data_IF_689014910837
#
_entry.id   IF_689014910837
#
_cell.length_a   1.000
_cell.length_b   1.000
_cell.length_c   1.000
_cell.angle_alpha   90.00
_cell.angle_beta   90.00
_cell.angle_gamma   90.00
#
_symmetry.space_group_name_H-M   'P 1'
#
loop_
_entity.id
_entity.type
_entity.pdbx_description
1 polymer ?
#
# COMPACT_ATOMS: atom_id res chain seq x y z
N UNK A 1 4.59 -8.63 24.99
CA UNK A 1 4.54 -9.76 24.41
C UNK A 1 5.90 -10.32 23.83
N UNK A 2 6.98 -9.13 23.89
CA UNK A 2 8.33 -9.11 23.05
C UNK A 2 9.05 -10.79 23.62
N UNK A 3 8.54 -11.10 25.06
CA UNK A 3 9.40 -11.83 25.72
C UNK A 3 8.64 -13.25 24.97
N UNK A 4 7.59 -13.57 25.20
CA UNK A 4 7.06 -14.48 24.70
C UNK A 4 7.29 -14.73 22.99
N UNK A 5 7.59 -14.02 22.38
CA UNK A 5 7.26 -14.10 20.77
C UNK A 5 9.16 -14.22 20.76
N UNK A 6 9.73 -13.66 21.46
CA UNK A 6 11.58 -14.15 21.39
C UNK A 6 11.67 -15.98 21.98
N UNK A 7 10.73 -16.08 22.89
CA UNK A 7 10.75 -17.58 23.52
C UNK A 7 10.20 -18.70 22.49
N UNK A 8 9.38 -18.57 21.84
CA UNK A 8 8.48 -19.21 21.24
C UNK A 8 9.74 -19.22 19.86
N UNK A 9 10.45 -17.89 19.16
CA UNK A 9 11.00 -18.21 18.23
C UNK A 9 12.29 -18.88 18.51
N UNK A 10 13.10 -19.00 19.49
CA UNK A 10 13.78 -19.59 19.83
C UNK A 10 14.15 -20.79 19.83
N UNK A 11 12.76 -21.51 20.87
CA UNK A 11 12.76 -22.91 20.51
C UNK A 11 12.23 -23.78 19.06
N UNK A 12 11.75 -22.85 18.03
CA UNK A 12 10.92 -23.33 16.76
C UNK A 12 12.75 -24.33 16.28
N UNK A 13 14.00 -24.35 16.90
CA UNK A 13 15.49 -24.91 15.97
C UNK A 13 15.74 -24.14 14.37
N UNK A 14 14.55 -23.74 13.55
CA UNK A 14 14.60 -23.53 11.93
C UNK A 14 14.73 -22.04 11.74
N UNK A 15 15.52 -21.18 12.76
CA UNK A 15 16.29 -20.12 12.37
C UNK A 15 17.69 -20.20 11.75
N UNK A 16 17.85 -19.93 10.41
CA UNK A 16 18.85 -19.34 10.15
C UNK A 16 18.82 -17.78 10.29
N UNK A 17 19.83 -17.53 11.66
CA UNK A 17 19.89 -16.47 11.60
C UNK A 17 20.27 -15.41 10.66
N UNK A 18 18.82 -15.17 10.27
CA UNK A 18 19.30 -14.45 8.59
C UNK A 18 20.41 -12.90 9.82
N UNK A 19 21.30 -13.13 8.81
CA UNK A 19 22.73 -12.40 9.21
C UNK A 19 22.41 -10.56 9.19
N UNK A 20 23.20 -10.38 9.70
CA UNK A 20 23.30 -9.30 9.45
C UNK A 20 23.73 -8.49 8.50
N UNK A 21 23.33 -8.68 7.48
CA UNK A 21 23.26 -9.27 6.21
C UNK A 21 23.91 -7.43 5.31
N UNK A 22 25.32 -8.35 4.96
CA UNK A 22 26.05 -6.48 4.05
C UNK A 22 25.36 -5.87 3.21
N UNK A 23 25.34 -4.57 3.44
CA UNK A 23 24.67 -3.48 2.76
C UNK A 23 25.62 -3.27 1.43
N UNK A 24 25.40 -3.27 0.45
CA UNK A 24 26.26 -2.45 -0.26
C UNK A 24 26.20 -1.01 -0.95
N UNK A 25 27.76 -0.58 -0.92
CA UNK A 25 27.75 1.14 -1.00
C UNK A 25 27.69 1.18 -2.41
N UNK A 26 27.98 2.71 -2.40
CA UNK A 26 27.34 2.62 -3.90
C UNK A 26 28.46 2.85 -5.02
N UNK A 27 29.91 2.10 -4.58
CA UNK A 27 30.97 1.30 -5.43
C UNK A 27 30.16 -0.29 -5.48
N UNK A 28 29.91 -0.77 -4.86
CA UNK A 28 29.43 -2.36 -4.98
C UNK A 28 30.07 -2.95 -3.59
N UNK A 29 30.81 -2.41 -2.93
CA UNK A 29 31.52 -2.74 -2.01
C UNK A 29 30.43 -2.90 -0.56
N UNK A 30 31.02 -4.29 0.16
CA UNK A 30 29.63 -4.48 1.43
C UNK A 30 30.03 -3.69 2.60
N UNK A 31 29.12 -3.42 3.18
CA UNK A 31 29.10 -2.74 4.63
C UNK A 31 28.60 -3.65 5.76
N UNK A 32 29.25 -3.70 6.14
CA UNK A 32 28.80 -4.54 7.62
C UNK A 32 28.39 -4.03 9.02
N UNK A 33 29.44 -2.24 9.44
CA UNK A 33 29.10 -2.08 10.16
C UNK A 33 27.30 -1.01 10.11
N UNK A 34 26.27 -1.37 11.66
CA UNK A 34 25.49 -1.17 11.47
C UNK A 34 24.94 0.47 11.33
N UNK A 35 25.93 1.62 12.08
CA UNK A 35 25.83 2.60 11.53
C UNK A 35 25.75 3.33 10.12
N UNK A 36 27.04 2.24 9.58
CA UNK A 36 27.47 2.48 8.16
C UNK A 36 25.92 2.28 7.08
N UNK A 37 25.85 1.17 7.08
CA UNK A 37 24.18 0.53 6.82
C UNK A 37 23.25 1.61 6.93
N UNK A 38 22.72 1.96 7.89
CA UNK A 38 21.74 3.29 8.42
C UNK A 38 22.33 4.45 7.91
N UNK A 39 23.31 5.24 7.66
CA UNK A 39 23.51 5.97 6.83
C UNK A 39 23.49 5.73 4.97
N UNK A 40 24.28 4.47 4.98
CA UNK A 40 23.66 3.86 3.71
C UNK A 40 22.36 4.25 2.75
N UNK A 41 21.74 3.93 4.21
CA UNK A 41 19.71 3.35 3.30
C UNK A 41 19.09 4.57 3.94
N UNK A 42 19.78 5.63 4.56
CA UNK A 42 19.40 6.93 4.35
C UNK A 42 19.68 7.95 3.20
N UNK A 43 20.61 7.56 2.93
CA UNK A 43 21.36 7.93 1.24
C UNK A 43 20.81 7.83 0.16
N UNK A 44 20.35 6.40 -0.02
CA UNK A 44 20.08 5.85 -0.95
C UNK A 44 18.61 6.60 -1.09
N UNK A 45 17.59 6.46 -0.02
CA UNK A 45 16.42 7.24 0.21
C UNK A 45 16.35 8.52 0.08
N UNK A 46 17.39 8.85 0.31
CA UNK A 46 17.31 10.53 -0.28
C UNK A 46 17.29 10.84 -1.45
N UNK A 47 18.46 10.20 -2.21
CA UNK A 47 18.55 10.20 -3.86
C UNK A 47 17.55 9.78 -4.44
N UNK A 48 16.82 8.96 -3.91
CA UNK A 48 15.82 8.38 -4.54
C UNK A 48 14.39 8.88 -4.31
N UNK A 49 13.60 9.09 -2.95
CA UNK A 49 12.62 10.27 -2.65
C UNK A 49 12.49 11.51 -3.11
N UNK A 50 13.59 12.01 -2.61
CA UNK A 50 13.78 13.26 -3.18
C UNK A 50 14.35 13.89 -4.46
N UNK A 51 14.38 13.40 -5.45
CA UNK A 51 14.65 13.88 -6.63
C UNK A 51 13.63 15.01 -7.36
N UNK A 52 14.04 16.03 -7.98
CA UNK A 52 13.73 17.00 -8.50
C UNK A 52 13.07 16.53 -9.47
N UNK A 53 11.70 17.12 -9.82
CA UNK A 53 10.46 17.03 -10.74
C UNK A 53 11.74 16.47 -11.98
N UNK A 54 10.40 16.15 -12.76
CA UNK A 54 12.03 15.78 -14.40
C UNK A 54 12.09 17.26 -15.01
N UNK A 55 13.03 17.44 -15.73
CA UNK A 55 12.20 19.08 -16.11
C UNK A 55 11.71 19.08 -17.65
N UNK A 56 11.97 17.62 -18.11
CA UNK A 56 10.89 17.62 -19.06
C UNK A 56 9.55 17.03 -18.60
N UNK A 57 8.48 17.39 -18.97
CA UNK A 57 6.47 16.98 -18.89
C UNK A 57 6.53 15.37 -20.13
N UNK A 58 6.36 14.88 -19.66
CA UNK A 58 6.06 13.82 -19.98
C UNK A 58 5.19 13.95 -21.23
N UNK A 59 5.55 14.05 -22.27
CA UNK A 59 4.17 14.20 -23.68
C UNK A 59 3.20 12.54 -23.67
N UNK A 60 2.52 12.59 -22.92
CA UNK A 60 1.76 11.34 -23.19
C UNK A 60 0.88 10.96 -24.51
N UNK A 61 1.03 11.01 -25.56
CA UNK A 61 0.11 11.11 -26.21
C UNK A 61 -1.09 10.73 -25.77
N UNK A 62 -2.49 11.27 -26.31
CA UNK A 62 -3.50 10.42 -26.30
C UNK A 62 -4.03 8.91 -26.89
N UNK A 63 -4.56 8.38 -26.26
CA UNK A 63 -4.56 7.01 -26.54
C UNK A 63 -5.78 6.67 -27.88
N UNK A 64 -5.26 6.38 -28.86
CA UNK A 64 -5.74 6.21 -30.41
C UNK A 64 -6.74 5.67 -30.22
N UNK A 65 -7.47 4.56 -28.96
CA UNK A 65 -8.65 3.93 -28.96
C UNK A 65 -9.18 4.04 -27.15
N UNK A 66 -10.64 4.79 -27.21
CA UNK A 66 -10.63 4.68 -25.70
C UNK A 66 -11.22 3.05 -25.30
N UNK A 67 -11.01 2.66 -23.92
CA UNK A 67 -11.25 1.28 -23.09
C UNK A 67 -12.62 1.25 -23.20
N UNK A 68 -12.93 0.30 -23.96
CA UNK A 68 -14.40 -0.65 -23.64
C UNK A 68 -14.62 -1.11 -22.25
N UNK A 69 -15.02 0.42 -21.21
CA UNK A 69 -15.18 0.23 -19.83
C UNK A 69 -16.28 0.91 -19.59
N UNK A 70 -17.11 0.19 -18.68
CA UNK A 70 -18.47 1.01 -18.10
C UNK A 70 -17.93 2.37 -17.39
N UNK A 71 -18.26 3.32 -17.98
CA UNK A 71 -18.50 4.51 -17.49
C UNK A 71 -19.84 5.40 -16.90
N UNK A 72 -20.73 4.23 -16.73
CA UNK A 72 -21.75 4.84 -16.27
C UNK A 72 -21.67 5.25 -14.69
N UNK A 73 -22.84 5.26 -14.21
CA UNK A 73 -22.77 5.59 -12.35
C UNK A 73 -22.69 4.20 -11.44
N UNK A 74 -21.80 4.80 -10.38
CA UNK A 74 -21.55 3.51 -9.49
C UNK A 74 -22.99 2.97 -9.26
N UNK A 75 -23.07 1.75 -8.83
CA UNK A 75 -24.02 1.04 -8.27
C UNK A 75 -24.02 0.64 -7.29
N UNK A 76 -25.05 0.47 -6.43
CA UNK A 76 -24.97 -0.43 -5.09
C UNK A 76 -24.60 -1.61 -5.05
N UNK A 77 -24.94 -2.52 -5.90
CA UNK A 77 -25.11 -3.94 -6.36
C UNK A 77 -23.38 -4.01 -6.60
N UNK A 78 -22.57 -3.35 -7.28
CA UNK A 78 -21.16 -3.18 -7.35
C UNK A 78 -20.29 -2.72 -6.13
N UNK A 79 -20.53 -2.08 -6.22
CA UNK A 79 -19.92 -1.81 -4.44
C UNK A 79 -20.33 -2.95 -3.61
N UNK A 80 -21.35 -3.54 -3.29
CA UNK A 80 -21.83 -4.77 -2.49
C UNK A 80 -21.22 -6.07 -3.06
N UNK A 81 -20.76 -6.37 -4.45
CA UNK A 81 -19.89 -7.72 -4.73
C UNK A 81 -18.35 -7.21 -4.47
N UNK A 82 -17.74 -5.46 -5.15
CA UNK A 82 -16.81 -5.06 -4.50
C UNK A 82 -16.30 -5.18 -3.02
N UNK A 83 -17.13 -5.49 -2.12
CA UNK A 83 -17.08 -5.22 -0.58
C UNK A 83 -16.67 -7.18 -0.22
N UNK A 84 -17.66 -7.33 -0.88
CA UNK A 84 -17.48 -9.14 -0.54
C UNK A 84 -16.46 -9.77 -1.32
N UNK A 85 -15.67 -9.24 -2.39
CA UNK A 85 -14.29 -9.83 -2.93
C UNK A 85 -13.42 -9.58 -2.14
N UNK A 86 -13.55 -8.46 -1.38
CA UNK A 86 -12.20 -8.12 -0.14
C UNK A 86 -11.79 -9.01 0.48
N UNK A 87 -10.02 -9.67 0.62
CA UNK A 87 -9.80 -10.58 1.08
C UNK A 87 -9.81 -10.63 2.69
N UNK A 88 -10.05 -11.16 3.65
CA UNK A 88 -10.47 -11.17 5.01
C UNK A 88 -9.13 -11.45 5.78
N UNK A 89 -8.38 -10.95 6.81
CA UNK A 89 -7.26 -11.05 7.51
C UNK A 89 -6.37 -10.22 7.14
N UNK A 90 -6.92 -9.15 6.81
CA UNK A 90 -5.77 -7.38 6.11
C UNK A 90 -6.35 -7.12 7.66
N UNK A 91 -4.76 -6.23 7.47
CA UNK A 91 -4.61 -5.06 8.92
C UNK A 91 -5.82 -3.67 8.27
N UNK A 92 -5.93 -3.32 9.03
CA UNK A 92 -6.90 -2.04 9.21
C UNK A 92 -6.07 -0.94 8.52
N UNK A 93 -6.55 -0.13 8.03
CA UNK A 93 -5.70 1.49 7.81
C UNK A 93 -5.59 2.43 9.18
N UNK A 94 -5.08 3.53 9.36
CA UNK A 94 -5.31 4.37 9.91
C UNK A 94 -6.56 4.67 10.86
N UNK A 95 -7.52 4.79 9.59
CA UNK A 95 -9.03 4.65 10.18
C UNK A 95 -9.36 3.26 11.27
N UNK A 96 -8.51 2.68 11.52
CA UNK A 96 -8.63 1.36 12.49
C UNK A 96 -10.27 0.28 11.74
N UNK A 97 -10.37 0.42 10.21
CA UNK A 97 -11.48 -0.49 9.78
C UNK A 97 -10.78 -1.53 8.81
N UNK A 98 -11.07 -2.88 9.08
CA UNK A 98 -11.39 -4.20 8.89
C UNK A 98 -11.70 -4.31 7.21
N UNK A 99 -11.69 -5.47 6.71
CA UNK A 99 -12.31 -5.44 5.75
C UNK A 99 -13.75 -6.91 6.44
N UNK A 100 -13.39 -7.16 7.30
CA UNK A 100 -14.74 -8.04 8.36
C UNK A 100 -15.33 -7.13 8.35
N UNK A 101 -15.15 -5.91 8.76
CA UNK A 101 -16.32 -4.74 9.62
C UNK A 101 -17.30 -4.39 8.34
N UNK A 102 -16.29 -4.22 7.40
CA UNK A 102 -17.06 -3.71 5.76
C UNK A 102 -18.14 -4.80 5.13
N UNK A 103 -17.97 -6.35 5.20
CA UNK A 103 -18.74 -7.14 5.13
C UNK A 103 -19.80 -7.14 6.43
N UNK A 104 -19.45 -7.26 7.25
CA UNK A 104 -20.04 -7.50 8.57
C UNK A 104 -21.92 -7.02 8.36
N UNK A 105 -21.75 -5.59 7.21
CA UNK A 105 -23.17 -5.10 7.10
C UNK A 105 -23.59 -4.69 5.56
N UNK A 106 -24.06 -5.32 5.24
CA UNK A 106 -24.74 -5.91 3.66
C UNK A 106 -25.22 -5.04 3.04
N UNK A 107 -26.23 -4.18 3.66
CA UNK A 107 -27.34 -2.71 3.40
C UNK A 107 -27.05 -1.12 3.31
N UNK A 108 -26.23 -0.85 4.24
CA UNK A 108 -25.86 0.73 4.69
C UNK A 108 -24.71 0.48 4.63
N UNK A 109 -23.69 0.54 4.71
CA UNK A 109 -22.42 0.38 4.76
C UNK A 109 -21.69 0.72 3.05
N UNK A 110 -22.60 -0.65 1.88
CA UNK A 110 -22.85 -0.23 0.46
C UNK A 110 -23.11 0.84 -0.01
N UNK A 111 -24.24 1.26 0.35
CA UNK A 111 -25.04 2.91 0.32
C UNK A 111 -23.76 4.13 0.67
N UNK A 112 -23.42 3.89 1.80
CA UNK A 112 -22.30 4.91 2.30
C UNK A 112 -21.35 5.09 1.24
N UNK A 113 -20.86 3.86 0.96
CA UNK A 113 -19.38 4.08 0.20
C UNK A 113 -20.13 4.02 -1.63
N UNK A 114 -21.40 3.78 -1.75
CA UNK A 114 -21.40 4.15 -3.40
C UNK A 114 -21.42 5.72 -3.44
N UNK A 115 -22.16 6.06 -2.38
CA UNK A 115 -22.58 7.57 -2.13
C UNK A 115 -21.08 8.64 -2.38
N UNK A 116 -20.18 8.13 -1.71
CA UNK A 116 -18.78 8.61 -1.62
C UNK A 116 -18.07 8.71 -2.74
N UNK A 117 -17.94 7.28 -3.29
CA UNK A 117 -17.58 7.04 -4.33
C UNK A 117 -17.91 8.21 -5.69
N UNK A 118 -19.46 7.80 -5.61
CA UNK A 118 -19.97 8.26 -6.72
C UNK A 118 -19.64 10.33 -6.75
N UNK A 119 -19.36 10.67 -5.59
CA UNK A 119 -19.08 12.01 -5.26
C UNK A 119 -17.58 12.24 -5.94
N UNK A 120 -16.68 11.11 -5.57
CA UNK A 120 -15.26 11.36 -5.73
C UNK A 120 -15.59 11.13 -7.74
N UNK A 121 -16.53 10.54 -8.29
CA UNK A 121 -15.85 10.46 -9.92
C UNK A 121 -16.64 11.46 -10.42
N UNK A 122 -17.58 12.03 -10.05
CA UNK A 122 -18.52 13.35 -10.37
C UNK A 122 -17.48 14.20 -10.40
N UNK A 123 -16.85 14.08 -9.37
CA UNK A 123 -16.47 15.77 -8.78
C UNK A 123 -14.72 15.69 -9.28
N UNK A 124 -14.20 14.72 -9.56
CA UNK A 124 -12.79 14.43 -9.80
C UNK A 124 -11.79 14.31 -9.01
N UNK A 125 -12.48 14.73 -7.72
CA UNK A 125 -11.03 15.36 -6.87
C UNK A 125 -11.05 14.23 -5.37
N UNK A 126 -10.57 13.94 -4.55
CA UNK A 126 -10.46 13.47 -3.52
C UNK A 126 -10.63 14.28 -2.60
N UNK A 127 -11.22 13.59 -1.56
CA UNK A 127 -11.55 13.95 -0.15
C UNK A 127 -10.60 14.99 0.33
N UNK A 128 -10.90 15.40 1.13
CA UNK A 128 -9.94 16.65 2.33
C UNK A 128 -9.74 15.11 3.26
N UNK A 129 -8.59 15.06 3.81
CA UNK A 129 -8.39 14.63 5.03
C UNK A 129 -8.87 15.31 6.20
#
# INVERSE_FOLDING_TARGET
MKTVYENTKKLKGDYNQHYDLPVRDEVGAYVTVEQDKLERWKKHFECILNRPDPPVLADIPEAVEDLDINCDDITVEEVKQAVHNLKNGKAPGDDGVCPEMLKAEDTETPKLLCQILQKIWDSEKAPKD
#
